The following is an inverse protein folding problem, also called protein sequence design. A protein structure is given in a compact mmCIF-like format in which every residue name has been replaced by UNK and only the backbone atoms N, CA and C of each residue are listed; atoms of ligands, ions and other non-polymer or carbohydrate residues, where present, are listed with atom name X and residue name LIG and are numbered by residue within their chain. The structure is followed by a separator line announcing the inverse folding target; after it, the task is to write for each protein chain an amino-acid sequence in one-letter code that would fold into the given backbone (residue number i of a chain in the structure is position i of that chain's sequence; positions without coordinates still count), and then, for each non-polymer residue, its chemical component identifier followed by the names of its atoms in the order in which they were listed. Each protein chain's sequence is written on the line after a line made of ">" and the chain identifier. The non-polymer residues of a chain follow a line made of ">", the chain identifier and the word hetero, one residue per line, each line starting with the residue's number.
data_IF_909466559026
#
_entry.id   IF_909466559026
#
_cell.length_a   1.000
_cell.length_b   1.000
_cell.length_c   1.000
_cell.angle_alpha   90.00
_cell.angle_beta   90.00
_cell.angle_gamma   90.00
#
_symmetry.space_group_name_H-M   'P 1'
#
loop_
_entity.id
_entity.type
_entity.pdbx_description
1 polymer ?
#
# COMPACT_ATOMS: atom_id res chain seq x y z
N UNK A 1 2.40 -28.83 57.96
CA UNK A 1 3.36 -29.78 58.48
C UNK A 1 3.91 -29.81 56.90
N UNK A 2 4.93 -29.87 56.84
CA UNK A 2 5.91 -29.99 55.53
C UNK A 2 5.82 -29.86 54.46
N UNK A 3 6.52 -28.97 53.49
CA UNK A 3 8.01 -28.78 53.90
C UNK A 3 8.79 -28.88 52.15
N UNK A 4 9.21 -28.08 51.66
CA UNK A 4 10.65 -28.69 50.37
C UNK A 4 11.70 -27.89 50.39
N UNK A 5 12.99 -28.13 50.14
CA UNK A 5 13.79 -28.04 50.67
C UNK A 5 14.48 -26.81 49.70
N UNK A 6 15.22 -25.67 49.80
CA UNK A 6 16.22 -25.31 48.99
C UNK A 6 17.58 -25.98 48.87
N UNK A 7 17.97 -25.91 47.75
CA UNK A 7 19.57 -26.33 47.23
C UNK A 7 19.47 -24.85 46.27
N UNK A 8 20.69 -24.15 46.63
CA UNK A 8 21.40 -23.07 46.05
C UNK A 8 22.77 -23.08 45.91
N UNK A 9 23.00 -23.08 43.98
CA UNK A 9 24.12 -23.55 43.80
C UNK A 9 25.19 -22.45 44.20
N UNK A 10 26.54 -23.08 43.99
CA UNK A 10 28.00 -22.63 44.23
C UNK A 10 28.89 -22.00 42.75
N UNK A 11 28.30 -21.81 41.60
CA UNK A 11 28.26 -21.35 40.12
C UNK A 11 28.94 -19.97 40.35
N UNK A 12 28.76 -19.10 41.04
CA UNK A 12 28.76 -17.55 41.07
C UNK A 12 30.57 -16.87 40.69
N UNK A 13 31.30 -17.55 41.17
CA UNK A 13 32.77 -16.95 41.62
C UNK A 13 33.76 -17.33 40.18
N UNK A 14 33.35 -18.31 39.31
CA UNK A 14 34.96 -18.38 38.49
C UNK A 14 34.53 -17.37 37.35
N UNK A 15 33.53 -16.67 36.98
CA UNK A 15 33.02 -15.89 36.05
C UNK A 15 33.28 -14.73 35.90
N UNK A 16 33.12 -14.10 37.14
CA UNK A 16 33.65 -12.60 37.50
C UNK A 16 35.19 -12.33 37.24
N UNK A 17 35.97 -13.24 37.00
CA UNK A 17 37.55 -13.11 36.99
C UNK A 17 38.18 -12.67 35.23
N UNK A 18 37.16 -13.83 34.79
CA UNK A 18 37.47 -13.72 33.28
C UNK A 18 37.11 -11.52 32.20
N UNK A 19 35.99 -11.78 33.13
CA UNK A 19 35.40 -10.18 32.58
C UNK A 19 36.33 -9.55 32.49
N UNK A 20 37.13 -9.37 33.94
CA UNK A 20 37.62 -8.03 34.96
C UNK A 20 39.28 -8.37 33.86
N UNK A 21 39.81 -9.29 33.32
CA UNK A 21 40.56 -9.40 32.87
C UNK A 21 40.78 -8.67 31.09
N UNK A 22 39.81 -9.26 30.77
CA UNK A 22 39.43 -8.77 28.84
C UNK A 22 39.34 -6.89 29.32
N UNK A 23 38.50 -6.51 30.20
CA UNK A 23 38.59 -4.92 30.29
C UNK A 23 39.69 -4.26 30.67
N UNK A 24 40.62 -4.94 31.18
CA UNK A 24 41.87 -4.83 31.45
C UNK A 24 42.80 -4.41 29.94
N UNK A 25 42.79 -5.53 28.91
CA UNK A 25 43.42 -5.93 27.97
C UNK A 25 42.96 -4.73 26.92
N UNK A 26 41.77 -4.33 26.91
CA UNK A 26 41.01 -3.71 25.89
C UNK A 26 41.49 -2.14 26.24
N UNK A 27 41.74 -1.81 27.94
CA UNK A 27 42.22 -0.24 28.08
C UNK A 27 43.27 -0.16 27.19
N UNK A 28 44.10 -1.28 28.17
CA UNK A 28 45.48 -0.98 27.52
C UNK A 28 45.73 -0.83 25.89
N UNK A 29 45.08 -1.45 25.28
CA UNK A 29 45.45 -1.39 23.66
C UNK A 29 45.23 -0.03 23.63
N UNK A 30 43.66 0.82 23.70
CA UNK A 30 43.33 1.48 23.75
C UNK A 30 44.50 2.75 23.92
N UNK A 31 44.81 2.72 24.79
CA UNK A 31 45.99 3.41 25.44
C UNK A 31 47.31 3.58 24.19
N UNK A 32 47.59 2.17 24.03
CA UNK A 32 48.48 2.60 22.86
C UNK A 32 48.36 3.05 21.66
N UNK A 33 47.29 2.75 21.13
CA UNK A 33 46.86 3.62 19.51
C UNK A 33 46.87 5.14 19.79
N UNK A 34 45.93 5.49 21.57
CA UNK A 34 46.39 7.03 21.33
C UNK A 34 47.48 7.80 21.73
N UNK A 35 48.35 6.78 21.84
CA UNK A 35 49.90 7.18 22.10
C UNK A 35 50.44 7.13 20.37
N UNK A 36 50.62 6.23 19.68
CA UNK A 36 51.27 6.08 19.11
C UNK A 36 50.62 6.71 17.32
N UNK A 37 49.43 7.06 17.57
CA UNK A 37 48.61 8.18 16.08
C UNK A 37 47.58 9.47 16.73
N UNK A 38 48.54 9.99 17.29
CA UNK A 38 47.65 11.55 17.77
C UNK A 38 46.98 12.34 16.75
N UNK A 39 46.74 11.82 15.46
CA UNK A 39 46.60 12.74 14.28
C UNK A 39 45.15 11.83 12.95
N UNK A 40 45.06 10.50 13.68
CA UNK A 40 44.11 9.80 13.00
C UNK A 40 45.11 9.34 11.63
N UNK A 41 43.94 8.55 10.77
CA UNK A 41 44.52 7.87 9.75
C UNK A 41 44.12 8.48 8.00
N UNK A 42 43.22 9.45 8.10
CA UNK A 42 43.07 9.95 6.85
C UNK A 42 43.23 11.68 7.14
N UNK A 43 43.85 12.25 6.41
CA UNK A 43 44.19 14.06 6.34
C UNK A 43 44.16 14.04 4.97
N UNK A 44 43.39 14.84 4.63
CA UNK A 44 42.96 15.52 3.23
C UNK A 44 43.34 17.30 3.15
N UNK A 45 44.05 17.77 2.90
CA UNK A 45 44.65 19.02 2.92
C UNK A 45 45.32 19.35 1.71
N UNK A 46 44.51 20.06 0.51
CA UNK A 46 45.95 20.99 -0.47
C UNK A 46 44.64 22.03 -0.82
N UNK A 47 45.13 23.46 -0.95
CA UNK A 47 44.48 24.16 -1.20
C UNK A 47 44.95 24.61 -2.64
N UNK A 48 43.90 25.14 -3.48
CA UNK A 48 44.22 25.70 -4.98
C UNK A 48 44.43 26.81 -5.10
N UNK A 49 45.63 26.76 -5.15
CA UNK A 49 46.65 28.39 -5.91
C UNK A 49 46.07 28.62 -7.72
N UNK A 50 45.58 29.86 -7.95
CA UNK A 50 44.94 30.57 -9.17
C UNK A 50 46.04 31.18 -9.60
N UNK A 51 46.72 30.82 -10.98
CA UNK A 51 47.88 31.31 -11.61
C UNK A 51 46.96 32.34 -12.44
N UNK A 52 47.29 33.48 -12.69
CA UNK A 52 46.75 34.48 -13.99
C UNK A 52 47.29 34.40 -15.02
N UNK A 53 46.58 34.40 -16.23
CA UNK A 53 47.41 34.25 -17.50
C UNK A 53 47.56 36.11 -17.90
N UNK A 54 48.63 36.12 -18.98
CA UNK A 54 48.80 37.40 -19.10
C UNK A 54 48.54 37.86 -20.78
N UNK A 55 48.20 38.80 -21.08
CA UNK A 55 47.49 39.61 -22.12
C UNK A 55 48.97 39.28 -22.95
N UNK A 56 48.71 38.74 -24.71
CA UNK A 56 48.83 38.28 -25.46
C UNK A 56 48.29 39.38 -26.74
N UNK A 57 48.49 40.20 -27.63
CA UNK A 57 47.93 41.17 -28.70
C UNK A 57 47.07 40.42 -29.46
N UNK A 58 45.71 41.43 -29.74
CA UNK A 58 44.83 41.30 -30.96
C UNK A 58 45.55 42.20 -31.93
N UNK A 59 45.99 40.79 -33.32
CA UNK A 59 46.27 41.61 -34.63
C UNK A 59 44.97 41.26 -35.19
N UNK A 60 44.08 42.35 -36.01
CA UNK A 60 42.71 42.38 -36.47
C UNK A 60 42.93 41.60 -37.98
N UNK A 61 42.34 40.77 -38.10
CA UNK A 61 42.13 40.02 -39.78
C UNK A 61 40.72 40.22 -39.50
N UNK A 62 40.39 40.58 -40.74
CA UNK A 62 39.02 40.51 -41.67
C UNK A 62 38.40 38.84 -41.85
N UNK A 63 37.31 39.21 -41.52
CA UNK A 63 36.34 37.75 -42.58
C UNK A 63 34.92 37.88 -42.05
N UNK A 64 33.97 38.07 -42.90
CA UNK A 64 32.57 37.51 -43.26
C UNK A 64 31.75 36.37 -42.11
N UNK A 65 30.63 37.28 -41.64
CA UNK A 65 29.20 35.81 -41.89
C UNK A 65 29.73 34.56 -40.85
N UNK A 66 29.80 35.03 -39.66
CA UNK A 66 29.64 33.61 -38.60
C UNK A 66 28.89 33.97 -37.28
N UNK A 67 27.65 34.56 -37.61
CA UNK A 67 26.99 34.90 -36.10
C UNK A 67 25.70 34.40 -36.26
N UNK A 68 25.01 34.01 -37.45
CA UNK A 68 23.82 32.99 -37.22
C UNK A 68 24.44 31.68 -36.67
N UNK A 69 25.30 30.90 -37.10
CA UNK A 69 25.27 29.59 -36.87
C UNK A 69 26.03 29.55 -35.35
N UNK A 70 26.77 30.22 -34.67
CA UNK A 70 26.94 30.79 -33.32
C UNK A 70 25.48 30.61 -32.17
N UNK A 71 24.98 31.71 -33.10
CA UNK A 71 23.52 31.85 -32.14
C UNK A 71 22.52 30.51 -32.25
N UNK A 72 22.69 29.87 -33.45
CA UNK A 72 21.92 29.11 -33.05
C UNK A 72 22.43 27.97 -32.44
N UNK A 73 23.82 27.49 -32.44
CA UNK A 73 24.24 26.41 -31.78
C UNK A 73 23.90 26.99 -30.25
N UNK A 74 24.14 28.41 -29.61
CA UNK A 74 24.01 29.08 -28.39
C UNK A 74 22.68 28.53 -27.90
N UNK A 75 21.64 28.46 -28.85
CA UNK A 75 19.96 28.40 -28.67
C UNK A 75 19.95 26.71 -28.67
N UNK A 76 20.44 25.82 -28.73
CA UNK A 76 20.77 24.21 -28.72
C UNK A 76 21.40 23.44 -28.19
N UNK A 77 22.41 24.56 -27.34
CA UNK A 77 23.03 23.99 -26.02
C UNK A 77 22.27 24.26 -25.04
N UNK A 78 21.76 26.15 -24.82
CA UNK A 78 20.94 26.07 -23.72
C UNK A 78 19.52 25.75 -23.68
N UNK A 79 18.72 24.93 -24.70
CA UNK A 79 17.57 24.39 -25.04
C UNK A 79 18.16 22.99 -24.02
N UNK A 80 18.84 22.42 -25.11
CA UNK A 80 19.89 20.84 -24.37
C UNK A 80 19.97 20.98 -22.38
N UNK A 81 20.81 22.36 -21.96
CA UNK A 81 20.90 22.06 -20.87
C UNK A 81 19.35 22.60 -19.58
N UNK A 82 18.51 23.34 -20.22
CA UNK A 82 17.06 23.13 -20.11
C UNK A 82 16.45 21.64 -19.74
N UNK A 83 16.76 21.17 -20.66
CA UNK A 83 16.18 19.88 -20.44
C UNK A 83 16.94 19.00 -20.14
N UNK A 84 18.44 19.09 -19.22
CA UNK A 84 18.60 18.24 -18.27
C UNK A 84 18.56 18.88 -17.04
N UNK A 85 18.51 20.63 -16.83
CA UNK A 85 18.25 20.62 -15.44
C UNK A 85 16.71 20.14 -15.33
N UNK A 86 15.32 19.89 -16.27
CA UNK A 86 14.77 19.27 -15.88
C UNK A 86 14.67 18.04 -14.96
N UNK A 87 15.42 17.19 -15.80
CA UNK A 87 15.52 15.79 -15.81
C UNK A 87 16.12 15.99 -14.15
N UNK A 88 17.34 16.57 -13.58
CA UNK A 88 17.79 16.54 -12.61
C UNK A 88 16.87 17.21 -11.72
N UNK A 89 15.90 17.76 -11.83
CA UNK A 89 15.14 17.89 -10.76
C UNK A 89 14.01 17.32 -10.61
N UNK A 90 13.77 16.60 -11.33
CA UNK A 90 12.58 14.82 -11.53
C UNK A 90 14.00 14.04 -10.58
N UNK A 91 14.85 14.04 -11.23
CA UNK A 91 15.99 12.75 -9.99
C UNK A 91 16.07 13.69 -8.80
N UNK A 92 16.19 14.61 -8.23
CA UNK A 92 16.13 15.51 -7.67
C UNK A 92 15.22 15.26 -6.22
N UNK A 93 13.95 15.37 -6.65
CA UNK A 93 12.53 15.34 -6.51
C UNK A 93 12.37 13.39 -5.96
N UNK A 94 13.08 12.70 -6.81
CA UNK A 94 12.54 11.29 -6.29
C UNK A 94 14.19 11.01 -5.29
N UNK A 95 14.95 11.09 -5.74
CA UNK A 95 15.79 10.95 -4.31
C UNK A 95 15.48 11.91 -2.75
N UNK A 96 15.16 12.78 -3.22
CA UNK A 96 14.19 13.48 -1.86
C UNK A 96 13.37 13.04 -1.13
N UNK A 97 12.54 12.44 -2.36
CA UNK A 97 11.16 11.17 -1.59
C UNK A 97 11.86 9.87 -1.25
N UNK A 98 12.72 9.31 -1.58
CA UNK A 98 13.59 8.04 -1.12
C UNK A 98 13.99 8.24 -0.08
N UNK A 99 15.13 9.51 0.14
CA UNK A 99 15.61 9.83 1.89
C UNK A 99 14.31 10.02 2.47
N UNK A 100 13.08 10.26 2.64
CA UNK A 100 12.47 10.89 3.29
C UNK A 100 11.60 9.29 3.67
N UNK A 101 11.61 8.78 2.35
CA UNK A 101 11.21 7.06 2.53
C UNK A 101 12.24 5.93 3.89
N UNK A 102 13.51 6.21 3.27
CA UNK A 102 14.86 5.83 3.97
C UNK A 102 14.47 6.47 5.53
N UNK A 103 14.88 7.68 5.79
CA UNK A 103 14.52 8.37 6.83
C UNK A 103 13.26 7.38 7.87
N UNK A 104 12.17 7.11 7.17
CA UNK A 104 10.99 6.82 7.70
C UNK A 104 11.64 5.31 8.32
N UNK A 105 12.01 4.52 6.96
CA UNK A 105 12.49 2.99 7.29
C UNK A 105 13.18 2.79 8.42
N UNK A 106 14.60 4.11 8.55
CA UNK A 106 15.13 3.72 9.62
C UNK A 106 14.58 4.32 10.96
N UNK A 107 13.63 5.05 10.94
CA UNK A 107 12.59 5.10 12.05
C UNK A 107 11.95 3.95 12.46
N UNK A 108 11.31 3.27 11.56
CA UNK A 108 10.54 2.30 11.74
C UNK A 108 11.15 1.04 12.39
N UNK A 109 12.62 0.67 11.53
CA UNK A 109 13.69 -0.34 12.04
C UNK A 109 14.14 -0.12 13.45
N UNK A 110 14.25 1.46 14.06
CA UNK A 110 14.80 1.65 14.95
C UNK A 110 14.00 1.78 16.15
N UNK A 111 12.36 2.16 15.56
CA UNK A 111 11.36 1.78 16.67
C UNK A 111 11.13 -0.02 16.94
N UNK A 112 11.04 -0.57 15.93
CA UNK A 112 11.32 -2.38 16.14
C UNK A 112 12.21 -2.55 17.05
N UNK A 113 13.11 -2.26 16.76
CA UNK A 113 14.41 -2.68 17.86
C UNK A 113 14.09 -2.09 19.11
N UNK A 114 13.41 -1.30 19.27
CA UNK A 114 13.15 -0.19 20.87
C UNK A 114 12.16 -0.52 21.02
N UNK A 115 10.79 -0.95 20.62
CA UNK A 115 9.91 -1.48 21.13
C UNK A 115 9.90 -3.01 21.73
N UNK A 116 10.00 -3.87 20.93
CA UNK A 116 10.88 -4.97 21.31
C UNK A 116 11.48 -5.48 22.52
N UNK A 117 12.49 -4.09 22.75
CA UNK A 117 13.52 -4.55 23.56
C UNK A 117 13.69 -3.89 24.96
N UNK A 118 12.93 -2.60 24.66
CA UNK A 118 12.13 -1.77 26.03
C UNK A 118 11.43 -1.56 26.76
N UNK A 119 11.47 -1.87 27.88
CA UNK A 119 9.98 -1.32 28.43
C UNK A 119 9.84 0.12 28.41
N UNK A 120 9.01 0.74 27.60
CA UNK A 120 8.13 1.96 27.48
C UNK A 120 7.18 1.92 29.15
N UNK A 121 7.57 3.18 29.58
CA UNK A 121 6.72 3.88 29.96
C UNK A 121 5.35 4.12 29.19
N UNK A 122 4.44 4.09 29.92
CA UNK A 122 2.80 4.58 29.11
C UNK A 122 3.28 6.41 29.20
N UNK A 123 2.84 7.07 28.67
CA UNK A 123 3.30 8.41 28.11
C UNK A 123 1.46 9.48 29.28
N UNK A 124 1.94 10.65 28.90
CA UNK A 124 0.85 11.34 29.98
C UNK A 124 0.05 10.83 29.22
N UNK A 125 -1.49 11.24 30.13
CA UNK A 125 -2.89 11.32 29.32
C UNK A 125 -3.05 11.72 28.03
N UNK A 126 -3.76 11.23 27.05
CA UNK A 126 -3.99 10.98 25.86
C UNK A 126 -3.07 11.39 24.68
N UNK A 127 -1.48 10.61 25.30
CA UNK A 127 -0.46 10.71 24.54
C UNK A 127 -0.08 9.28 23.79
N UNK A 128 -0.24 8.69 25.08
CA UNK A 128 -0.46 6.76 24.17
C UNK A 128 -1.01 6.50 23.11
N UNK A 129 -0.26 5.79 22.16
CA UNK A 129 -0.75 5.23 20.94
C UNK A 129 -0.50 3.61 21.18
N UNK A 130 -1.60 3.00 20.96
CA UNK A 130 -1.04 1.77 20.46
C UNK A 130 -0.06 1.62 18.97
N UNK A 131 0.35 0.74 19.14
CA UNK A 131 1.40 0.27 17.42
C UNK A 131 0.10 0.09 16.67
N UNK A 132 -0.01 0.44 15.43
CA UNK A 132 -1.23 0.46 14.17
C UNK A 132 -0.35 -0.16 13.56
N UNK A 133 0.80 -0.29 12.99
CA UNK A 133 1.24 -0.65 12.25
C UNK A 133 2.31 -1.63 12.82
N UNK A 134 1.80 -2.89 11.98
CA UNK A 134 2.51 -3.86 12.15
C UNK A 134 3.84 -4.02 11.28
N UNK A 135 5.36 -5.06 11.52
CA UNK A 135 6.35 -4.97 10.87
C UNK A 135 5.85 -5.77 9.24
N UNK A 136 6.91 -4.96 8.30
CA UNK A 136 6.99 -5.77 6.93
C UNK A 136 7.86 -6.70 7.06
N UNK A 137 6.72 -7.80 6.77
CA UNK A 137 7.65 -9.28 6.45
C UNK A 137 8.80 -9.05 5.69
N UNK A 138 10.08 -9.96 5.79
CA UNK A 138 10.76 -10.27 4.62
C UNK A 138 10.77 -10.41 3.94
N UNK A 139 10.48 -9.96 2.09
CA UNK A 139 10.80 -10.32 1.07
C UNK A 139 11.34 -11.87 1.34
N UNK A 140 10.18 -13.20 0.65
CA UNK A 140 10.90 -14.38 0.23
C UNK A 140 10.83 -14.46 -1.41
N UNK A 141 11.57 -13.91 -2.00
CA UNK A 141 11.15 -14.18 -3.56
C UNK A 141 11.50 -15.48 -4.22
N UNK A 142 11.58 -16.65 -3.39
CA UNK A 142 11.33 -17.83 -3.66
C UNK A 142 10.20 -18.49 -4.12
N UNK A 143 9.08 -17.54 -2.93
CA UNK A 143 7.79 -17.89 -3.35
C UNK A 143 7.33 -17.74 -4.40
N UNK A 144 7.33 -16.87 -5.44
CA UNK A 144 7.02 -16.45 -7.21
C UNK A 144 8.26 -15.79 -7.56
N UNK A 145 9.32 -16.22 -8.05
CA UNK A 145 10.61 -15.22 -8.99
C UNK A 145 9.96 -14.62 -9.97
N UNK A 146 9.15 -14.91 -10.95
CA UNK A 146 8.24 -14.91 -12.20
C UNK A 146 7.59 -13.42 -11.53
N UNK A 147 6.83 -13.61 -10.53
CA UNK A 147 6.09 -12.24 -10.17
C UNK A 147 6.89 -10.81 -9.30
N UNK A 148 8.26 -11.36 -8.84
CA UNK A 148 8.96 -10.78 -7.70
C UNK A 148 9.56 -9.88 -8.75
N UNK A 149 9.85 -10.31 -9.74
CA UNK A 149 10.94 -9.47 -11.07
C UNK A 149 9.83 -8.69 -11.45
N UNK A 150 8.57 -8.99 -12.18
CA UNK A 150 7.37 -7.53 -13.01
C UNK A 150 7.02 -6.94 -11.17
N UNK A 151 6.73 -7.60 -10.09
CA UNK A 151 6.79 -6.18 -9.28
C UNK A 151 7.75 -5.13 -8.96
N UNK A 152 9.60 -5.66 -8.87
CA UNK A 152 10.43 -4.87 -8.77
C UNK A 152 10.28 -3.46 -10.26
N UNK A 153 10.20 -4.39 -11.58
CA UNK A 153 9.69 -3.21 -12.16
C UNK A 153 8.04 -2.14 -12.37
N UNK A 154 7.10 -2.49 -11.89
CA UNK A 154 6.17 -2.29 -11.76
C UNK A 154 5.65 -1.24 -10.68
N UNK A 155 5.72 -1.76 -9.50
CA UNK A 155 5.88 -1.19 -8.12
C UNK A 155 6.13 0.16 -8.19
N UNK A 156 5.43 1.07 -7.34
CA UNK A 156 6.38 2.24 -6.99
C UNK A 156 6.40 2.01 -5.13
N UNK A 157 7.66 2.24 -4.84
CA UNK A 157 7.26 2.22 -3.33
C UNK A 157 6.74 0.91 -2.29
N UNK A 158 7.15 -0.44 -3.43
CA UNK A 158 6.71 -1.45 -2.93
C UNK A 158 4.98 -1.58 -2.87
N UNK A 159 4.33 -0.56 -3.29
CA UNK A 159 2.43 -0.42 -3.34
C UNK A 159 2.14 -0.67 -5.00
N UNK A 160 1.20 -1.31 -5.15
CA UNK A 160 0.51 -1.45 -6.44
C UNK A 160 -1.10 -1.19 -6.40
N UNK A 161 -1.72 -1.32 -7.10
CA UNK A 161 -2.94 -1.41 -7.67
C UNK A 161 -2.80 -3.28 -8.40
N UNK A 162 -3.91 -4.05 -7.65
CA UNK A 162 -4.09 -4.88 -8.24
C UNK A 162 -5.33 -5.48 -8.99
N UNK A 163 -5.56 -6.50 -10.07
CA UNK A 163 -7.32 -6.69 -10.70
C UNK A 163 -7.18 -7.73 -11.17
N UNK A 164 -7.73 -8.54 -10.70
CA UNK A 164 -8.09 -10.45 -11.16
C UNK A 164 -8.91 -9.91 -12.27
N UNK A 165 -8.66 -10.54 -13.46
CA UNK A 165 -9.45 -10.73 -14.82
C UNK A 165 -9.90 -11.83 -15.36
N UNK A 166 -10.89 -11.92 -15.74
CA UNK A 166 -10.83 -13.36 -16.87
C UNK A 166 -12.16 -12.41 -17.80
N UNK A 167 -11.80 -13.21 -19.03
CA UNK A 167 -12.66 -13.02 -19.99
C UNK A 167 -13.97 -12.38 -19.70
N UNK A 168 -14.61 -12.81 -19.10
CA UNK A 168 -15.96 -12.47 -18.74
C UNK A 168 -16.51 -10.68 -18.34
N UNK A 169 -15.34 -10.76 -17.58
CA UNK A 169 -15.21 -8.98 -17.69
C UNK A 169 -14.33 -8.03 -18.22
N UNK A 170 -13.93 -8.41 -19.58
CA UNK A 170 -13.31 -7.42 -20.31
C UNK A 170 -13.48 -6.23 -20.58
N UNK A 171 -14.77 -6.05 -20.71
CA UNK A 171 -14.92 -4.77 -21.45
C UNK A 171 -15.30 -4.06 -19.95
N UNK A 172 -15.31 -4.04 -18.50
CA UNK A 172 -15.47 -4.04 -17.14
C UNK A 172 -13.68 -3.22 -17.17
N UNK A 173 -13.31 -4.31 -17.10
CA UNK A 173 -11.42 -4.18 -17.34
C UNK A 173 -11.00 -3.11 -18.15
N UNK A 174 -11.58 -3.09 -19.37
CA UNK A 174 -11.53 -1.71 -20.48
C UNK A 174 -11.35 -0.73 -19.64
N UNK A 175 -12.45 -0.10 -19.15
CA UNK A 175 -13.10 1.55 -18.23
C UNK A 175 -11.88 1.27 -17.23
N UNK A 176 -11.95 0.41 -16.16
CA UNK A 176 -10.63 0.41 -15.26
C UNK A 176 -9.44 0.60 -15.63
N UNK A 177 -9.07 0.34 -16.64
CA UNK A 177 -6.95 0.59 -16.91
C UNK A 177 -7.31 2.05 -17.59
N UNK A 178 -8.27 2.42 -18.64
CA UNK A 178 -8.45 3.18 -19.30
C UNK A 178 -8.58 4.59 -18.19
N UNK A 179 -9.42 4.34 -16.58
CA UNK A 179 -9.50 5.62 -16.03
C UNK A 179 -8.45 5.72 -15.06
N UNK A 180 -7.78 5.05 -15.06
CA UNK A 180 -6.16 4.21 -14.40
C UNK A 180 -5.00 5.29 -15.18
N UNK A 181 -4.76 4.94 -16.53
CA UNK A 181 -3.96 5.47 -17.49
C UNK A 181 -4.45 6.65 -17.03
N UNK A 182 -5.50 7.54 -17.61
CA UNK A 182 -5.88 8.80 -17.81
C UNK A 182 -5.85 9.97 -16.14
N UNK A 183 -5.76 8.72 -15.32
CA UNK A 183 -5.35 9.77 -14.41
C UNK A 183 -4.05 9.76 -14.29
N UNK A 184 -2.82 9.15 -14.67
CA UNK A 184 -1.53 8.96 -14.60
C UNK A 184 -0.57 8.29 -13.60
N UNK A 185 -1.62 7.10 -12.84
CA UNK A 185 -1.63 6.35 -11.72
C UNK A 185 -0.34 4.59 -12.89
N UNK A 186 0.81 4.89 -12.34
CA UNK A 186 1.69 3.85 -13.46
C UNK A 186 2.12 2.34 -12.39
N UNK A 187 1.84 2.41 -10.92
CA UNK A 187 2.33 1.26 -10.25
C UNK A 187 0.13 0.40 -10.44
N UNK A 188 0.41 -0.27 -11.29
CA UNK A 188 -1.14 -1.44 -11.25
C UNK A 188 -0.76 -2.84 -12.39
N UNK A 189 -0.84 -3.64 -11.32
CA UNK A 189 -1.08 -4.80 -12.25
C UNK A 189 -2.68 -5.68 -12.29
N UNK A 190 -2.53 -6.12 -13.66
CA UNK A 190 -3.70 -6.95 -14.13
C UNK A 190 -2.91 -8.61 -13.56
N UNK A 191 -3.72 -9.49 -12.65
CA UNK A 191 -3.51 -10.60 -13.15
C UNK A 191 -5.07 -11.60 -13.64
N UNK A 192 -4.24 -12.07 -15.01
CA UNK A 192 -4.84 -12.51 -16.15
C UNK A 192 -5.05 -13.89 -15.55
N UNK A 193 -6.40 -14.11 -15.24
CA UNK A 193 -7.11 -15.80 -15.44
C UNK A 193 -7.14 -17.00 -16.35
N UNK A 194 -7.19 -15.62 -17.96
CA UNK A 194 -7.16 -17.12 -19.03
C UNK A 194 -6.07 -16.06 -20.05
N UNK A 195 -5.64 -16.62 -21.17
CA UNK A 195 -4.79 -16.28 -22.01
C UNK A 195 -5.36 -15.22 -22.52
N UNK A 196 -6.90 -14.82 -22.87
CA UNK A 196 -7.64 -13.94 -23.76
C UNK A 196 -7.19 -13.00 -23.27
N UNK A 197 -7.50 -12.06 -21.82
CA UNK A 197 -6.70 -11.33 -20.87
C UNK A 197 -5.49 -11.05 -21.33
N UNK A 198 -4.73 -11.65 -21.23
CA UNK A 198 -2.98 -11.56 -20.96
C UNK A 198 -3.07 -10.63 -22.19
N UNK A 199 -3.87 -11.35 -23.43
CA UNK A 199 -3.57 -10.53 -24.82
C UNK A 199 -3.82 -9.77 -24.89
N UNK A 200 -5.15 -9.11 -24.26
CA UNK A 200 -5.83 -8.10 -24.41
C UNK A 200 -4.94 -6.73 -23.75
N UNK A 201 -4.78 -7.33 -22.27
CA UNK A 201 -3.83 -6.41 -21.77
C UNK A 201 -2.57 -6.17 -22.55
N UNK A 202 -1.75 -6.96 -22.76
CA UNK A 202 -0.32 -6.83 -23.56
C UNK A 202 -0.61 -5.82 -24.75
N UNK A 203 -1.60 -5.95 -25.36
CA UNK A 203 -2.15 -5.67 -27.27
C UNK A 203 -2.61 -3.99 -26.55
N UNK A 204 -2.71 -3.49 -25.33
CA UNK A 204 -3.31 -2.67 -24.69
C UNK A 204 -1.96 -1.72 -23.72
N UNK A 205 -0.72 -2.28 -23.91
CA UNK A 205 0.11 -1.64 -23.23
C UNK A 205 0.01 -1.70 -21.66
N UNK A 206 -0.73 -2.80 -21.28
CA UNK A 206 -1.04 -2.89 -19.37
C UNK A 206 -0.06 -3.49 -19.11
N UNK A 207 0.37 -3.60 -18.06
CA UNK A 207 1.44 -4.20 -17.36
C UNK A 207 0.33 -5.65 -16.35
N UNK A 208 0.68 -6.97 -16.83
CA UNK A 208 -0.09 -8.17 -16.96
C UNK A 208 0.65 -8.99 -15.91
N UNK A 209 0.22 -10.58 -15.46
CA UNK A 209 0.79 -11.14 -14.61
C UNK A 209 -0.87 -12.28 -15.08
N UNK A 210 0.35 -13.74 -15.61
CA UNK A 210 -0.48 -14.52 -15.98
C UNK A 210 0.40 -15.85 -15.14
N UNK A 211 -0.76 -16.06 -14.06
CA UNK A 211 0.30 -17.50 -13.23
C UNK A 211 0.90 -18.53 -14.22
N UNK A 212 2.00 -19.40 -13.65
CA UNK A 212 2.10 -20.60 -14.43
C UNK A 212 0.41 -21.71 -14.28
N UNK A 213 0.47 -22.42 -15.54
CA UNK A 213 -0.51 -23.22 -15.53
C UNK A 213 -0.70 -24.81 -14.14
N UNK A 214 -1.68 -24.09 -14.03
CA UNK A 214 -2.40 -24.74 -13.13
C UNK A 214 -3.62 -25.52 -12.64
N UNK A 215 -4.07 -26.70 -12.99
CA UNK A 215 -4.85 -27.77 -13.38
C UNK A 215 -6.38 -27.37 -12.51
N UNK A 216 -6.22 -27.32 -11.31
CA UNK A 216 -7.01 -27.01 -10.26
C UNK A 216 -7.64 -25.28 -9.79
N UNK A 217 -6.25 -24.49 -10.00
CA UNK A 217 -6.58 -23.02 -10.65
C UNK A 217 -6.77 -22.62 -11.44
N UNK A 218 -6.49 -23.32 -12.50
CA UNK A 218 -7.21 -22.66 -14.00
C UNK A 218 -8.36 -23.58 -14.17
N UNK A 219 -9.03 -24.17 -13.72
CA UNK A 219 -10.33 -24.75 -14.25
C UNK A 219 -11.24 -24.03 -13.46
N UNK A 220 -10.94 -23.69 -11.76
CA UNK A 220 -11.67 -22.15 -11.57
C UNK A 220 -11.76 -21.24 -11.95
N UNK A 221 -10.49 -20.12 -12.63
CA UNK A 221 -10.24 -19.55 -13.22
C UNK A 221 -11.16 -19.32 -14.24
N UNK A 222 -11.56 -20.52 -14.96
CA UNK A 222 -12.37 -20.53 -16.22
C UNK A 222 -13.72 -21.13 -16.28
N UNK A 223 -13.77 -21.76 -15.27
CA UNK A 223 -15.22 -22.01 -15.07
C UNK A 223 -15.78 -22.23 -13.91
N UNK A 224 -15.45 -21.67 -12.87
CA UNK A 224 -15.55 -21.46 -11.70
C UNK A 224 -16.69 -20.45 -11.33
N UNK A 225 -17.83 -20.63 -10.46
CA UNK A 225 -18.35 -19.37 -10.21
C UNK A 225 -17.79 -18.06 -9.22
N UNK A 226 -18.13 -17.43 -9.03
CA UNK A 226 -17.61 -16.49 -8.08
C UNK A 226 -17.24 -16.43 -7.01
N UNK A 227 -17.73 -17.53 -6.13
CA UNK A 227 -17.10 -18.37 -4.90
C UNK A 227 -15.79 -18.81 -4.87
N UNK A 228 -15.78 -19.45 -6.19
CA UNK A 228 -14.00 -20.28 -6.63
C UNK A 228 -13.40 -18.93 -6.85
N UNK A 229 -13.19 -18.22 -7.58
CA UNK A 229 -12.75 -16.80 -8.11
C UNK A 229 -12.40 -16.02 -6.95
N UNK A 230 -12.87 -15.93 -6.15
CA UNK A 230 -12.48 -15.27 -5.08
C UNK A 230 -11.95 -15.83 -4.30
N UNK A 231 -11.75 -17.19 -3.58
CA UNK A 231 -11.10 -18.24 -3.35
C UNK A 231 -9.85 -17.97 -3.64
N UNK A 232 -9.07 -17.82 -4.91
CA UNK A 232 -8.17 -18.03 -5.96
C UNK A 232 -7.63 -16.40 -5.09
N UNK A 233 -8.38 -15.18 -5.36
CA UNK A 233 -8.37 -13.89 -5.34
C UNK A 233 -7.15 -14.10 -3.83
N UNK A 234 -7.64 -14.18 -2.54
CA UNK A 234 -6.89 -13.96 -1.43
C UNK A 234 -5.61 -15.32 -1.43
N UNK A 235 -5.52 -16.28 -1.78
CA UNK A 235 -4.31 -16.99 -2.48
C UNK A 235 -3.16 -16.07 -3.17
N UNK A 236 -3.61 -15.47 -4.55
CA UNK A 236 -3.16 -14.31 -4.93
C UNK A 236 -2.69 -13.65 -4.48
N UNK A 237 -3.23 -12.90 -3.54
CA UNK A 237 -2.79 -11.39 -2.73
C UNK A 237 -2.15 -11.99 -1.85
N UNK A 238 -1.90 -13.18 -1.28
CA UNK A 238 -0.91 -13.68 -0.20
C UNK A 238 0.45 -13.33 -0.94
N UNK A 239 0.44 -14.23 -1.99
CA UNK A 239 2.08 -13.93 -2.78
C UNK A 239 2.68 -12.51 -2.61
N UNK A 240 1.91 -11.75 -3.02
CA UNK A 240 2.23 -10.39 -2.97
C UNK A 240 2.72 -10.28 -2.01
N UNK A 241 2.44 -10.32 -1.03
CA UNK A 241 2.46 -9.62 0.93
C UNK A 241 3.81 -10.76 0.92
N UNK A 242 3.70 -12.05 0.68
CA UNK A 242 5.33 -12.78 1.04
C UNK A 242 6.35 -12.10 0.71
N UNK A 243 6.09 -11.63 -0.85
CA UNK A 243 6.94 -10.41 -1.46
C UNK A 243 7.39 -9.53 -1.14
N UNK A 244 6.61 -8.78 0.18
CA UNK A 244 7.19 -7.60 0.61
C UNK A 244 6.19 -6.11 -0.17
N UNK A 245 5.09 -6.57 -1.12
CA UNK A 245 4.69 -5.97 -1.47
C UNK A 245 2.88 -5.27 -0.95
N UNK A 246 2.68 -4.13 -0.46
CA UNK A 246 1.28 -3.78 -0.31
C UNK A 246 0.58 -3.35 -1.62
N UNK A 247 -0.74 -4.13 -1.47
CA UNK A 247 -1.60 -4.31 -2.27
C UNK A 247 -2.57 -3.27 -2.06
N UNK A 248 -3.15 -2.49 -3.40
CA UNK A 248 -4.18 -2.38 -3.32
C UNK A 248 -5.06 -2.87 -4.03
N UNK A 249 -6.04 -3.70 -3.39
CA UNK A 249 -7.19 -4.57 -4.13
C UNK A 249 -8.27 -3.68 -4.81
N UNK A 250 -8.31 -3.99 -6.31
CA UNK A 250 -9.38 -3.50 -6.53
C UNK A 250 -9.81 -4.65 -7.80
N UNK A 251 -11.48 -4.76 -7.79
CA UNK A 251 -12.49 -5.39 -8.68
C UNK A 251 -12.38 -4.24 -9.75
N UNK A 252 -12.93 -4.83 -10.82
CA UNK A 252 -12.65 -4.44 -12.30
C UNK A 252 -13.75 -3.71 -12.27
N UNK A 253 -14.83 -3.17 -11.48
CA UNK A 253 -16.30 -2.65 -11.73
C UNK A 253 -16.14 -1.29 -10.97
N UNK A 254 -14.53 -0.44 -10.70
CA UNK A 254 -13.97 0.45 -10.61
C UNK A 254 -14.09 1.47 -11.38
N UNK A 255 -14.09 2.99 -11.31
CA UNK A 255 -13.64 3.65 -11.60
C UNK A 255 -12.23 4.88 -10.81
N UNK A 256 -11.52 4.89 -11.58
CA UNK A 256 -10.41 5.66 -10.71
C UNK A 256 -10.43 7.44 -11.44
N UNK A 257 -10.40 8.18 -10.38
CA UNK A 257 -10.82 9.22 -10.72
C UNK A 257 -9.62 10.58 -10.46
N UNK A 258 -9.13 10.03 -9.41
CA UNK A 258 -7.64 9.96 -8.70
C UNK A 258 -6.78 9.24 -8.28
N UNK A 259 -5.29 9.61 -7.95
CA UNK A 259 -4.75 8.39 -7.65
C UNK A 259 -4.57 8.55 -6.32
N UNK A 260 -5.15 6.88 -6.07
CA UNK A 260 -5.75 6.63 -4.27
C UNK A 260 -4.27 6.21 -3.57
N UNK A 261 -3.11 6.39 -3.34
CA UNK A 261 -2.19 6.52 -3.17
C UNK A 261 -1.61 7.72 -2.48
N UNK A 262 -2.46 9.06 -3.28
CA UNK A 262 -2.02 10.34 -2.32
C UNK A 262 -3.12 10.28 -1.18
N UNK A 263 -4.14 9.43 -0.96
CA UNK A 263 -5.33 9.33 0.16
C UNK A 263 -5.46 8.48 1.08
N UNK A 264 -4.73 6.95 1.28
CA UNK A 264 -4.81 5.93 1.45
C UNK A 264 -3.58 6.30 3.05
N UNK A 265 -3.72 5.96 3.56
CA UNK A 265 -3.10 6.23 5.38
C UNK A 265 -1.94 5.37 5.41
N UNK A 266 -2.08 4.21 5.34
CA UNK A 266 -0.89 3.17 5.38
C UNK A 266 -0.58 2.96 6.64
N UNK A 267 -1.99 3.29 7.79
CA UNK A 267 -1.49 3.21 9.41
C UNK A 267 -2.59 1.85 9.78
N UNK A 268 -2.27 1.37 9.11
CA UNK A 268 -3.06 0.14 9.78
C UNK A 268 -2.97 -1.00 8.79
N UNK A 269 -2.67 -2.49 9.40
CA UNK A 269 -2.28 -3.75 8.45
C UNK A 269 -3.74 -3.66 7.16
N UNK A 270 -5.08 -3.46 7.61
CA UNK A 270 -6.06 -3.06 6.24
C UNK A 270 -6.16 -2.25 6.09
N UNK A 271 -6.85 -0.99 5.30
CA UNK A 271 -7.57 -0.24 5.13
C UNK A 271 -8.44 -0.09 4.01
N UNK A 272 -9.50 -0.22 4.53
CA UNK A 272 -10.76 -0.58 3.68
C UNK A 272 -11.77 0.13 3.04
N UNK A 273 -12.58 0.15 2.18
CA UNK A 273 -13.72 1.06 1.55
C UNK A 273 -15.04 0.31 2.69
N UNK A 274 -15.91 1.12 3.00
CA UNK A 274 -17.22 0.40 4.07
C UNK A 274 -17.75 0.24 2.75
N UNK A 275 -19.03 -0.91 2.85
CA UNK A 275 -20.42 -0.60 2.09
C UNK A 275 -21.05 0.05 2.78
N UNK A 276 -21.17 0.46 3.79
CA UNK A 276 -21.75 1.95 4.56
C UNK A 276 -22.27 3.11 3.44
N UNK A 277 -23.16 3.86 3.75
CA UNK A 277 -23.60 4.54 2.67
C UNK A 277 -23.66 6.10 3.84
N UNK A 278 -23.23 5.77 4.70
CA UNK A 278 -23.20 7.54 5.70
C UNK A 278 -22.36 7.46 6.73
N UNK A 279 -22.07 8.37 7.73
CA UNK A 279 -21.25 8.34 8.01
C UNK A 279 -21.43 7.21 9.69
N UNK A 280 -22.83 7.12 9.78
CA UNK A 280 -23.18 6.03 11.22
C UNK A 280 -22.99 4.47 10.65
N UNK A 281 -23.21 4.51 9.10
CA UNK A 281 -23.19 2.67 8.70
C UNK A 281 -21.62 2.82 8.74
N UNK A 282 -21.31 4.29 7.69
CA UNK A 282 -18.97 3.51 7.50
C UNK A 282 -18.89 3.18 8.52
N UNK A 283 -18.66 4.51 9.85
CA UNK A 283 -17.48 4.50 10.89
C UNK A 283 -18.56 3.85 11.83
N UNK A 284 -19.34 3.11 12.02
CA UNK A 284 -19.73 2.51 13.09
C UNK A 284 -21.25 3.25 14.10
N UNK A 285 -21.77 2.40 14.81
CA UNK A 285 -22.69 3.56 15.57
C UNK A 285 -22.91 2.69 16.63
N UNK A 286 -23.68 3.15 18.15
CA UNK A 286 -24.35 1.86 19.34
C UNK A 286 -25.82 1.86 18.71
N UNK A 287 -25.71 0.35 18.70
CA UNK A 287 -27.50 0.15 18.57
C UNK A 287 -27.34 -0.08 19.53
N UNK A 288 -29.14 -0.23 20.43
CA UNK A 288 -29.65 -0.52 21.58
C UNK A 288 -30.38 -2.40 21.18
N UNK A 289 -29.91 -2.68 21.57
CA UNK A 289 -31.16 -4.26 21.77
C UNK A 289 -31.93 -4.17 22.67
N UNK A 290 -33.52 -4.42 22.61
CA UNK A 290 -34.22 -3.85 23.78
C UNK A 290 -35.14 -5.26 23.82
N UNK A 291 -34.39 -5.40 25.37
CA UNK A 291 -35.11 -7.11 26.37
C UNK A 291 -36.47 -6.54 27.13
N UNK A 292 -37.29 -6.32 26.57
CA UNK A 292 -38.46 -6.07 27.75
C UNK A 292 -38.47 -6.88 29.03
N UNK A 293 -38.00 -8.13 28.90
CA UNK A 293 -38.41 -9.15 30.28
C UNK A 293 -36.79 -8.89 31.21
N UNK A 294 -36.16 -8.16 30.62
CA UNK A 294 -35.12 -8.05 31.71
C UNK A 294 -35.64 -6.28 32.78
N UNK A 295 -36.29 -5.94 32.35
CA UNK A 295 -36.59 -4.69 33.37
C UNK A 295 -35.96 -3.90 33.06
N UNK A 296 -35.22 -3.48 34.70
CA UNK A 296 -33.90 -2.46 34.43
C UNK A 296 -32.57 -2.75 33.54
N UNK A 297 -32.76 -3.69 33.00
CA UNK A 297 -31.24 -4.37 31.85
C UNK A 297 -31.80 -4.34 30.70
N UNK A 298 -33.28 -4.27 30.37
CA UNK A 298 -33.29 -4.50 28.96
C UNK A 298 -32.90 -3.67 28.00
N UNK A 299 -32.05 -2.45 28.47
CA UNK A 299 -31.35 -1.87 27.16
C UNK A 299 -29.61 -2.55 27.05
N UNK A 300 -29.68 -3.18 26.37
CA UNK A 300 -28.04 -4.31 25.74
C UNK A 300 -27.74 -3.12 24.29
N UNK A 301 -26.62 -1.86 25.05
CA UNK A 301 -25.43 -1.74 24.06
C UNK A 301 -24.66 -2.51 23.07
N UNK A 302 -24.84 -2.17 21.91
CA UNK A 302 -24.41 -3.55 20.67
C UNK A 302 -23.43 -2.48 19.66
N UNK A 303 -22.41 -2.50 19.10
CA UNK A 303 -21.79 -1.95 18.49
C UNK A 303 -21.72 -2.34 16.88
N UNK A 304 -22.73 -1.34 15.75
CA UNK A 304 -22.68 -1.76 14.81
C UNK A 304 -22.30 -1.25 13.57
N UNK A 305 -21.40 -1.92 12.52
CA UNK A 305 -20.75 -1.10 11.54
C UNK A 305 -20.83 -2.15 9.97
N UNK A 306 -21.29 -1.34 9.09
CA UNK A 306 -21.11 -1.84 7.75
C UNK A 306 -20.04 -2.80 7.28
N UNK A 307 -20.17 -3.82 6.77
CA UNK A 307 -18.64 -4.33 6.49
C UNK A 307 -18.29 -3.80 5.55
N UNK A 308 -16.97 -4.42 5.83
CA UNK A 308 -15.47 -3.58 4.82
C UNK A 308 -16.06 -4.45 3.21
N UNK A 309 -15.51 -3.95 2.23
CA UNK A 309 -15.66 -3.95 1.12
C UNK A 309 -14.57 -5.08 0.76
N UNK A 310 -14.63 -6.24 -0.14
CA UNK A 310 -14.24 -7.31 -0.19
C UNK A 310 -13.23 -7.34 -1.50
N UNK A 311 -13.76 -5.94 -2.23
CA UNK A 311 -13.23 -5.82 -3.67
C UNK A 311 -12.07 -4.27 -4.07
N UNK A 312 -12.28 -3.90 -2.56
CA UNK A 312 -11.69 -2.71 -2.70
C UNK A 312 -11.01 -2.28 -0.97
N UNK A 313 -9.77 -2.82 -1.17
CA UNK A 313 -9.36 -2.76 0.00
C UNK A 313 -7.41 -2.61 0.09
N UNK A 314 -6.73 -1.60 0.91
CA UNK A 314 -5.54 -1.35 1.06
C UNK A 314 -4.94 -2.83 2.03
N UNK A 315 -4.01 -3.27 1.63
CA UNK A 315 -3.37 -4.43 2.55
C UNK A 315 -1.77 -4.68 2.33
N UNK A 316 -1.34 -4.34 4.05
CA UNK A 316 0.26 -4.14 3.74
C UNK A 316 0.59 -5.44 3.92
N UNK A 317 2.24 -5.79 3.49
CA UNK A 317 2.64 -7.13 3.50
C UNK A 317 3.28 -7.03 5.33
N UNK A 318 2.49 -7.40 5.89
CA UNK A 318 2.34 -7.80 7.47
C UNK A 318 2.04 -9.03 8.19
N UNK A 319 2.62 -9.73 9.15
CA UNK A 319 2.34 -10.93 9.58
C UNK A 319 0.77 -11.29 9.87
N UNK A 320 -0.13 -10.14 10.29
CA UNK A 320 -1.90 -10.14 10.37
C UNK A 320 -2.27 -10.18 9.25
N UNK A 321 -1.81 -9.83 8.14
CA UNK A 321 -2.34 -9.50 7.03
C UNK A 321 -2.50 -10.84 6.32
N UNK A 322 -1.18 -11.38 6.23
CA UNK A 322 -1.07 -13.20 5.48
C UNK A 322 -1.79 -13.64 6.33
N UNK A 323 -2.15 -13.41 8.03
CA UNK A 323 -2.54 -14.92 8.49
C UNK A 323 -4.52 -14.62 7.73
N UNK A 324 -4.97 -13.45 7.46
CA UNK A 324 -6.25 -12.77 7.67
C UNK A 324 -6.00 -13.53 5.84
N UNK A 325 -5.40 -13.36 5.05
CA UNK A 325 -5.23 -14.14 3.54
C UNK A 325 -5.36 -15.59 3.68
N UNK A 326 -4.61 -16.22 4.46
CA UNK A 326 -4.51 -17.19 4.95
C UNK A 326 -5.84 -18.10 5.62
N UNK A 327 -6.63 -17.36 6.42
CA UNK A 327 -7.83 -17.87 7.23
C UNK A 327 -8.66 -17.71 6.18
N UNK A 328 -9.32 -16.55 5.55
CA UNK A 328 -10.20 -16.72 4.40
C UNK A 328 -10.01 -17.45 3.16
N UNK A 329 -8.78 -17.61 2.87
CA UNK A 329 -8.69 -18.36 1.37
C UNK A 329 -9.23 -19.74 1.84
N UNK A 330 -8.85 -20.37 2.99
CA UNK A 330 -9.17 -22.02 3.69
C UNK A 330 -10.03 -22.24 3.97
N UNK A 331 -11.31 -21.26 4.40
CA UNK A 331 -12.30 -21.09 5.18
C UNK A 331 -13.16 -20.85 3.57
N UNK A 332 -13.12 -20.09 2.58
CA UNK A 332 -13.25 -20.53 1.40
C UNK A 332 -13.19 -21.74 0.67
N UNK A 333 -12.10 -22.38 0.80
CA UNK A 333 -11.94 -23.47 0.08
C UNK A 333 -12.67 -24.92 0.70
N UNK A 334 -13.24 -24.90 1.75
CA UNK A 334 -14.07 -25.77 2.62
C UNK A 334 -15.46 -25.44 2.38
N UNK A 335 -16.36 -24.33 2.25
CA UNK A 335 -17.16 -24.13 2.62
C UNK A 335 -17.85 -23.00 0.94
N UNK A 336 -18.93 -22.83 0.65
CA UNK A 336 -19.64 -22.44 -0.39
C UNK A 336 -20.17 -21.01 0.33
N UNK A 337 -19.36 -20.52 0.58
CA UNK A 337 -19.30 -19.08 1.46
C UNK A 337 -19.43 -17.57 0.42
N UNK A 338 -19.76 -16.81 0.79
CA UNK A 338 -19.64 -15.68 0.50
C UNK A 338 -18.29 -14.89 0.85
N UNK A 339 -17.15 -14.51 -0.24
CA UNK A 339 -16.16 -13.96 0.45
C UNK A 339 -15.88 -12.34 1.39
N UNK A 340 -16.85 -11.68 0.88
CA UNK A 340 -17.22 -10.63 1.40
C UNK A 340 -17.25 -10.98 3.13
N UNK A 341 -18.21 -11.85 3.59
CA UNK A 341 -18.92 -12.31 4.85
C UNK A 341 -17.74 -12.82 5.43
N UNK A 342 -16.67 -14.36 5.05
CA UNK A 342 -15.98 -14.42 5.43
C UNK A 342 -14.91 -13.62 6.23
N UNK A 343 -14.40 -12.46 4.98
CA UNK A 343 -13.31 -11.46 5.10
C UNK A 343 -13.22 -10.53 6.18
N UNK A 344 -14.65 -10.33 6.64
CA UNK A 344 -14.98 -9.61 7.67
C UNK A 344 -15.55 -10.49 9.10
N UNK A 345 -15.84 -11.60 9.02
CA UNK A 345 -15.86 -12.32 10.00
C UNK A 345 -14.63 -12.99 10.60
N UNK A 346 -13.82 -13.08 10.09
CA UNK A 346 -11.90 -13.27 10.15
C UNK A 346 -11.78 -12.14 10.66
N UNK A 347 -11.96 -10.55 10.31
CA UNK A 347 -11.14 -9.18 10.77
C UNK A 347 -11.75 -8.80 11.63
N UNK A 348 -13.53 -9.28 12.14
CA UNK A 348 -13.57 -8.59 13.21
C UNK A 348 -14.46 -9.53 14.64
N UNK A 349 -14.17 -11.15 14.39
CA UNK A 349 -14.75 -11.92 15.03
C UNK A 349 -13.74 -11.80 16.62
N UNK A 350 -14.21 -11.67 17.59
CA UNK A 350 -12.88 -11.30 19.23
C UNK A 350 -12.84 -13.24 19.58
N UNK A 351 -11.41 -12.85 20.32
CA UNK A 351 -10.87 -13.84 20.62
C UNK A 351 -12.33 -14.68 21.25
N UNK A 352 -12.38 -15.84 21.55
CA UNK A 352 -13.29 -16.52 22.11
C UNK A 352 -13.35 -18.05 22.57
N UNK A 353 -13.45 -18.97 23.50
CA UNK A 353 -13.28 -20.30 24.04
C UNK A 353 -12.68 -21.16 22.60
N UNK A 354 -12.05 -21.83 21.86
CA UNK A 354 -11.46 -22.30 21.09
C UNK A 354 -11.66 -21.76 19.57
N UNK A 355 -11.17 -20.69 19.52
CA UNK A 355 -10.86 -19.36 18.48
C UNK A 355 -9.87 -18.18 19.01
N UNK A 356 -8.55 -18.29 18.36
CA UNK A 356 -8.15 -17.01 18.45
C UNK A 356 -8.48 -16.00 16.85
N UNK A 357 -8.73 -14.98 17.75
CA UNK A 357 -9.34 -13.32 16.78
C UNK A 357 -8.12 -13.08 16.00
N UNK A 358 -7.94 -12.74 14.98
CA UNK A 358 -7.54 -11.91 14.16
C UNK A 358 -6.69 -10.33 14.84
N UNK A 359 -5.31 -10.49 15.10
CA UNK A 359 -4.76 -9.75 15.42
C UNK A 359 -4.36 -8.35 14.28
N UNK A 360 -5.48 -7.92 13.39
CA UNK A 360 -4.63 -6.95 12.17
C UNK A 360 -5.56 -5.35 12.60
N UNK A 361 -5.14 -4.52 12.98
CA UNK A 361 -4.94 -3.16 12.98
C UNK A 361 -6.20 -2.87 11.45
N UNK A 362 -6.86 -2.24 11.36
CA UNK A 362 -7.96 -1.60 10.39
C UNK A 362 -8.25 -0.58 10.64
N UNK A 363 -8.39 0.01 9.08
CA UNK A 363 -9.03 1.61 8.69
C UNK A 363 -10.03 1.54 8.15
N UNK A 364 -11.29 2.32 8.28
CA UNK A 364 -12.29 2.59 7.02
C UNK A 364 -11.75 3.61 6.26
N UNK A 365 -11.77 3.42 4.97
CA UNK A 365 -11.29 4.66 4.17
C UNK A 365 -12.55 5.56 3.91
N UNK A 366 -12.25 7.08 3.73
CA UNK A 366 -13.27 7.80 3.57
C UNK A 366 -14.86 7.62 2.37
N UNK A 367 -15.73 7.58 3.08
CA UNK A 367 -16.63 7.11 2.18
C UNK A 367 -17.27 8.13 0.74
N UNK A 368 -16.64 9.34 0.62
CA UNK A 368 -16.96 10.15 0.14
C UNK A 368 -15.80 9.98 -0.93
N UNK A 369 -14.50 9.82 -0.38
CA UNK A 369 -13.09 9.65 -1.57
C UNK A 369 -13.15 7.99 -1.99
N UNK A 370 -13.35 7.39 -1.55
CA UNK A 370 -13.73 6.06 -2.41
C UNK A 370 -15.25 5.50 -2.13
N UNK A 371 -15.43 6.22 -2.96
CA UNK A 371 -17.05 6.12 -2.43
C UNK A 371 -17.82 4.64 -3.59
N UNK A 372 -18.75 4.03 -2.96
CA UNK A 372 -19.56 2.70 -3.10
C UNK A 372 -20.53 3.82 -4.49
N UNK A 373 -21.46 3.15 -5.12
CA UNK A 373 -22.43 3.62 -6.10
C UNK A 373 -23.96 3.96 -5.43
N UNK A 374 -23.97 3.30 -4.10
CA UNK A 374 -24.84 2.95 -3.09
C UNK A 374 -25.00 4.73 -2.76
N UNK A 375 -23.90 5.06 -2.04
CA UNK A 375 -23.54 6.85 -1.97
C UNK A 375 -23.53 7.77 -2.92
N UNK A 376 -23.42 7.03 -3.99
CA UNK A 376 -23.36 7.68 -5.44
C UNK A 376 -24.60 8.25 -5.98
N UNK A 377 -25.67 6.84 -6.11
CA UNK A 377 -26.85 7.24 -6.65
C UNK A 377 -27.83 7.59 -5.80
N UNK A 378 -27.68 7.06 -4.47
CA UNK A 378 -28.89 7.70 -3.49
C UNK A 378 -28.63 9.02 -2.91
N UNK A 379 -27.39 9.27 -2.98
CA UNK A 379 -27.02 10.53 -1.67
C UNK A 379 -26.09 12.01 -3.21
N UNK A 380 -25.23 11.82 -2.97
CA UNK A 380 -24.23 12.38 -3.94
C UNK A 380 -24.69 13.18 -5.01
N UNK A 381 -25.41 12.34 -5.99
CA UNK A 381 -25.67 12.98 -7.27
C UNK A 381 -26.73 14.02 -7.19
N UNK A 382 -27.63 13.76 -5.84
CA UNK A 382 -29.11 14.54 -5.77
C UNK A 382 -28.47 16.16 -4.40
N UNK A 383 -27.58 15.77 -4.43
CA UNK A 383 -27.13 17.18 -3.11
C UNK A 383 -25.95 18.31 -4.16
N UNK A 384 -26.48 19.02 -4.16
CA UNK A 384 -26.19 20.58 -5.24
C UNK A 384 -24.54 20.72 -4.73
N UNK A 385 -23.87 20.63 -3.55
CA UNK A 385 -23.02 20.62 -2.88
C UNK A 385 -22.20 19.50 -2.94
N UNK A 386 -22.49 18.15 -2.66
CA UNK A 386 -21.70 16.74 -2.69
C UNK A 386 -21.25 16.10 -3.80
N UNK A 387 -22.53 16.76 -5.01
CA UNK A 387 -22.34 16.77 -6.67
C UNK A 387 -20.92 17.53 -7.20
N UNK A 388 -20.31 17.83 -6.52
CA UNK A 388 -18.53 18.99 -6.89
C UNK A 388 -17.55 18.17 -6.40
N UNK A 389 -17.96 17.38 -5.82
CA UNK A 389 -16.85 16.83 -5.22
C UNK A 389 -16.10 15.59 -5.98
N UNK A 390 -14.82 15.59 -6.06
CA UNK A 390 -14.29 14.75 -7.18
C UNK A 390 -13.87 13.29 -5.98
N UNK A 391 -14.47 12.31 -6.32
CA UNK A 391 -14.19 11.04 -5.76
C UNK A 391 -12.62 10.87 -5.65
N UNK A 392 -11.95 9.82 -5.26
CA UNK A 392 -10.75 9.23 -6.10
C UNK A 392 -10.95 7.87 -6.56
N UNK A 393 -12.12 6.74 -6.07
CA UNK A 393 -12.39 6.44 -6.89
C UNK A 393 -14.00 6.04 -6.70
N UNK A 394 -15.01 5.84 -8.07
CA UNK A 394 -16.48 5.07 -7.55
C UNK A 394 -16.59 3.41 -8.25
N UNK A 395 -16.71 2.91 -6.85
CA UNK A 395 -17.07 1.39 -7.02
C UNK A 395 -18.70 0.61 -7.32
N UNK A 396 -18.52 0.21 -8.19
CA UNK A 396 -20.32 0.14 -8.68
C UNK A 396 -20.50 -1.51 -8.19
N UNK A 397 -20.53 -1.59 -7.18
CA UNK A 397 -20.69 -2.38 -6.11
C UNK A 397 -22.35 -3.12 -6.04
N UNK A 398 -23.37 -1.61 -5.62
CA UNK A 398 -24.83 -1.88 -5.07
C UNK A 398 -25.34 -2.00 -6.76
N UNK A 399 -25.25 -2.44 -7.99
CA UNK A 399 -25.84 -2.24 -8.62
C UNK A 399 -25.60 -3.09 -9.98
N UNK A 400 -26.78 -3.82 -10.69
CA UNK A 400 -26.41 -4.69 -11.89
C UNK A 400 -25.63 -4.77 -13.27
N UNK A 401 -26.13 -3.31 -13.51
CA UNK A 401 -25.92 -2.40 -14.84
C UNK A 401 -24.20 -1.92 -14.47
N UNK A 402 -23.55 -2.59 -14.05
CA UNK A 402 -22.02 -2.03 -13.85
C UNK A 402 -21.65 -1.33 -15.01
N UNK A 403 -21.53 -2.27 -16.18
CA UNK A 403 -20.68 -1.44 -17.32
C UNK A 403 -20.90 -0.22 -17.44
N UNK A 404 -22.56 -0.06 -17.68
CA UNK A 404 -23.55 1.29 -18.21
C UNK A 404 -22.83 2.09 -17.20
N UNK A 405 -23.26 2.33 -15.82
CA UNK A 405 -22.96 3.36 -14.60
C UNK A 405 -21.45 3.19 -14.37
N UNK A 406 -20.68 2.86 -14.92
CA UNK A 406 -18.89 2.74 -15.20
C UNK A 406 -18.93 4.26 -15.89
N UNK A 407 -19.52 3.77 -17.13
CA UNK A 407 -19.17 4.59 -18.53
C UNK A 407 -20.06 5.80 -17.73
N UNK A 408 -21.34 6.03 -17.57
CA UNK A 408 -21.89 7.54 -17.25
C UNK A 408 -21.08 7.92 -15.92
N UNK A 409 -20.39 7.30 -15.01
CA UNK A 409 -19.42 7.83 -14.04
C UNK A 409 -18.04 8.77 -14.87
N UNK A 410 -17.78 7.73 -15.78
CA UNK A 410 -16.90 8.55 -16.78
C UNK A 410 -17.02 10.01 -17.26
N UNK A 411 -18.45 10.01 -17.97
CA UNK A 411 -18.99 10.90 -18.47
C UNK A 411 -19.18 12.04 -17.77
N UNK A 412 -19.84 11.97 -16.18
CA UNK A 412 -19.78 13.02 -15.46
C UNK A 412 -18.89 13.66 -14.81
N UNK A 413 -17.86 12.70 -14.31
CA UNK A 413 -16.73 13.31 -13.17
C UNK A 413 -15.59 13.79 -14.63
N UNK A 414 -15.68 12.99 -15.60
CA UNK A 414 -14.14 13.53 -16.53
C UNK A 414 -14.59 14.04 -18.09
N UNK A 415 -15.71 14.05 -17.91
CA UNK A 415 -16.32 14.41 -19.33
C UNK A 415 -17.25 15.54 -19.30
N UNK A 416 -17.55 15.92 -18.06
CA UNK A 416 -18.24 16.96 -17.90
C UNK A 416 -19.63 16.98 -17.84
N UNK A 417 -20.44 16.04 -18.22
CA UNK A 417 -21.54 16.10 -18.96
C UNK A 417 -22.76 15.50 -17.37
N UNK A 418 -23.19 16.55 -17.32
CA UNK A 418 -24.03 16.80 -15.89
C UNK A 418 -25.27 15.93 -15.53
N UNK A 419 -25.57 15.55 -16.62
CA UNK A 419 -26.99 14.46 -17.25
C UNK A 419 -26.41 13.04 -16.71
N UNK A 420 -25.55 12.80 -17.03
CA UNK A 420 -25.31 11.27 -17.47
C UNK A 420 -25.62 10.45 -16.37
N UNK A 421 -25.48 10.62 -14.76
CA UNK A 421 -26.18 9.98 -13.97
C UNK A 421 -27.53 10.39 -13.80
N UNK A 422 -28.66 10.68 -14.40
CA UNK A 422 -30.24 11.18 -14.44
C UNK A 422 -30.89 10.19 -14.45
N UNK A 423 -30.18 9.56 -16.03
CA UNK A 423 -31.57 8.60 -16.26
C UNK A 423 -31.16 7.12 -15.73
N UNK A 424 -30.54 6.26 -14.73
CA UNK A 424 -30.00 5.35 -13.94
C UNK A 424 -31.31 5.61 -12.57
N UNK A 425 -32.14 4.57 -12.36
CA UNK A 425 -32.89 3.91 -10.92
C UNK A 425 -31.71 4.45 -9.55
N UNK A 426 -31.78 5.08 -8.33
CA UNK A 426 -31.26 4.59 -7.28
C UNK A 426 -30.87 3.70 -6.68
N UNK A 427 -31.51 2.24 -7.44
CA UNK A 427 -31.42 1.13 -7.21
C UNK A 427 -31.29 0.06 -8.58
N UNK A 428 -31.82 -1.04 -8.16
CA UNK A 428 -31.68 -2.11 -9.13
C UNK A 428 -33.19 -2.44 -9.68
N UNK A 429 -34.28 -1.46 -9.32
CA UNK A 429 -35.70 -1.47 -9.88
C UNK A 429 -36.04 -0.61 -11.02
#
# INVERSE_FOLDING_TARGET
>A
MAGRALMRDKGQSLRRSRIAAAILTGVLIGCVFAFVLPHGLFSSDQPIQNRRIGKSGLQAFSSSCELPERINMIKSDIASLSDKNAELNKQVKDLTERLRFAEQGKDHAQMQFLDMGEKHKAGPFGTVKGLRTNPTVIPDELVNPRLAKILEEVAIRKELIVALANSNVQAMLEVWFTSIKKVGISNYLVVALDDHIEHFCKSNGVPVYKRDPDEGIDSVAKTGGNHAVSGLKFRILREFLQLGYSVLLSDVDIVYLQNPFDYIYRDSDVESMSDGHNNMTAYGFNDVFDEPAMGWARYAHTMRIWVYNSGFFYIRPTKPSIELLDRVADRLSRDKLWDQAVFNEELFYPSHPGYDGLHAAKRTMDMYLFMNSKVLFKTVRKDAKLKKLKPVIVHVNYHPDKLSRMKAVVEFYVNGKQDALAHFPDGSQ
#
